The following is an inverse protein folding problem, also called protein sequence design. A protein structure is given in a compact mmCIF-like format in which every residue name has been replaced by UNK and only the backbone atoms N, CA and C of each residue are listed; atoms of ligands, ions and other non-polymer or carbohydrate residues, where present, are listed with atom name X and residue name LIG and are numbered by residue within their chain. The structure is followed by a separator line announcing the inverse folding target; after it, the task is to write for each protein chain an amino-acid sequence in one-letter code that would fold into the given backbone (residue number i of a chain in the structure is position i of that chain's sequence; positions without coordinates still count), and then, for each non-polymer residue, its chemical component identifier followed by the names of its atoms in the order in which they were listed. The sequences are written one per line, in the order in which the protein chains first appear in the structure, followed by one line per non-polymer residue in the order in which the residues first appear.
data_IF_878317659831
#
_entry.id   IF_878317659831
#
_cell.length_a   1.000
_cell.length_b   1.000
_cell.length_c   1.000
_cell.angle_alpha   90.00
_cell.angle_beta   90.00
_cell.angle_gamma   90.00
#
_symmetry.space_group_name_H-M   'P 1'
#
loop_
_entity.id
_entity.type
_entity.pdbx_description
1 polymer ?
#
# COMPACT_ATOMS: atom_id res chain seq x y z
N UNK A 1 12.77 -5.72 -3.75
CA UNK A 1 12.05 -5.52 -4.60
C UNK A 1 12.97 -3.78 -5.13
N UNK A 2 13.57 -3.45 -6.82
CA UNK A 2 13.69 -1.73 -6.53
C UNK A 2 12.95 -1.06 -7.32
N UNK A 3 13.00 -0.01 -6.42
CA UNK A 3 11.81 1.04 -7.04
C UNK A 3 12.32 1.20 -8.69
N UNK A 4 11.80 1.85 -9.25
CA UNK A 4 11.95 2.86 -10.58
C UNK A 4 12.94 4.04 -10.34
N UNK A 5 14.28 4.03 -11.01
CA UNK A 5 15.24 5.15 -10.78
C UNK A 5 14.68 6.09 -10.87
N UNK A 6 13.71 7.19 -11.17
CA UNK A 6 13.64 7.99 -10.85
C UNK A 6 12.79 8.30 -8.82
N UNK A 7 12.22 7.39 -8.93
CA UNK A 7 11.70 7.34 -7.30
C UNK A 7 12.50 6.75 -6.19
N UNK A 8 13.81 6.13 -7.01
CA UNK A 8 15.03 5.65 -6.01
C UNK A 8 16.12 6.97 -5.86
N UNK A 9 16.17 7.54 -6.99
CA UNK A 9 16.92 8.63 -6.72
C UNK A 9 16.19 9.88 -5.79
N UNK A 10 14.54 9.92 -5.91
CA UNK A 10 13.92 11.27 -4.94
C UNK A 10 13.74 10.52 -4.15
N UNK A 11 13.94 9.35 -3.33
CA UNK A 11 14.16 9.21 -1.94
C UNK A 11 15.60 9.30 -1.80
N UNK A 12 16.27 8.79 -2.30
CA UNK A 12 18.18 9.21 -2.17
C UNK A 12 18.54 10.19 -1.61
N UNK A 13 17.98 11.69 -2.35
CA UNK A 13 17.64 12.77 -2.27
C UNK A 13 17.41 13.38 -1.29
N UNK A 14 15.90 12.99 -0.65
CA UNK A 14 15.59 13.68 0.18
C UNK A 14 16.39 12.86 1.57
N UNK A 15 16.61 11.45 1.82
CA UNK A 15 16.96 10.86 2.95
C UNK A 15 18.60 11.67 3.18
N UNK A 16 19.17 12.15 1.48
CA UNK A 16 20.31 12.88 1.73
C UNK A 16 20.51 14.51 2.80
N UNK A 17 19.09 15.05 2.46
CA UNK A 17 18.53 16.17 2.97
C UNK A 17 18.26 16.13 4.63
N UNK A 18 17.57 14.98 5.09
CA UNK A 18 17.09 14.90 6.15
C UNK A 18 18.46 13.99 6.94
N UNK A 19 19.28 13.16 6.14
CA UNK A 19 20.22 12.82 7.35
C UNK A 19 21.76 14.03 7.77
N UNK A 20 21.65 14.62 6.35
CA UNK A 20 22.81 15.43 6.33
C UNK A 20 23.00 16.86 6.75
N UNK A 21 21.97 18.03 6.84
CA UNK A 21 21.69 18.91 6.79
C UNK A 21 21.47 19.89 7.18
N UNK A 22 20.10 19.50 7.91
CA UNK A 22 19.16 19.84 9.26
C UNK A 22 17.56 20.05 8.45
N UNK A 23 17.23 19.51 9.59
CA UNK A 23 15.17 19.19 9.74
C UNK A 23 14.45 21.36 9.10
N UNK A 24 15.14 21.83 9.40
CA UNK A 24 14.48 23.11 8.25
C UNK A 24 14.77 22.73 6.77
N UNK A 25 15.33 22.43 6.07
CA UNK A 25 15.33 21.89 4.76
C UNK A 25 14.39 21.10 4.44
N UNK A 26 14.09 19.91 4.89
CA UNK A 26 13.21 18.96 4.41
C UNK A 26 11.87 20.46 4.26
N UNK A 27 11.48 21.00 5.62
CA UNK A 27 10.43 21.73 5.85
C UNK A 27 10.37 22.67 4.48
N UNK A 28 11.45 23.35 4.01
CA UNK A 28 11.63 24.41 2.99
C UNK A 28 11.07 23.41 1.69
N UNK A 29 11.38 22.27 1.53
CA UNK A 29 10.94 21.19 0.22
C UNK A 29 9.66 21.51 0.23
N UNK A 30 9.49 20.80 1.73
CA UNK A 30 7.88 20.83 1.68
C UNK A 30 7.30 22.24 1.50
N UNK A 31 7.45 23.18 1.71
CA UNK A 31 6.83 24.35 1.38
C UNK A 31 6.80 24.45 0.08
N UNK A 32 8.06 24.24 -0.52
CA UNK A 32 8.59 24.64 -1.80
C UNK A 32 7.18 23.47 -2.89
N UNK A 33 6.87 22.31 -2.62
CA UNK A 33 5.65 21.55 -3.16
C UNK A 33 4.61 22.48 -3.46
N UNK A 34 4.22 22.94 -1.88
CA UNK A 34 2.92 23.70 -2.23
C UNK A 34 2.36 25.40 -3.12
N UNK A 35 3.69 25.71 -3.23
CA UNK A 35 3.91 27.00 -3.95
C UNK A 35 4.57 27.29 -5.04
N UNK A 36 5.49 26.53 -5.03
CA UNK A 36 5.86 25.86 -6.91
C UNK A 36 5.89 24.84 -6.82
N UNK A 37 5.39 23.60 -6.83
CA UNK A 37 4.86 23.28 -7.00
C UNK A 37 6.45 21.79 -6.94
N UNK A 38 5.99 20.60 -7.68
CA UNK A 38 6.82 19.58 -7.82
C UNK A 38 7.92 19.74 -8.70
N UNK A 39 8.32 20.24 -10.06
CA UNK A 39 9.48 20.96 -10.31
C UNK A 39 10.29 21.78 -9.37
N UNK A 40 9.42 22.87 -8.57
CA UNK A 40 9.87 23.69 -7.63
C UNK A 40 10.40 23.05 -6.78
N UNK A 41 10.47 21.96 -6.06
CA UNK A 41 10.95 21.33 -5.09
C UNK A 41 11.90 20.31 -5.61
N UNK A 42 11.65 20.20 -6.68
CA UNK A 42 13.24 19.27 -7.09
C UNK A 42 14.59 20.05 -7.42
N UNK A 43 14.18 21.25 -7.99
CA UNK A 43 15.12 22.60 -7.64
C UNK A 43 15.70 22.88 -6.64
N UNK A 44 14.58 22.97 -5.86
CA UNK A 44 14.91 23.58 -4.32
C UNK A 44 15.74 22.25 -3.23
N UNK A 45 15.65 21.28 -3.63
CA UNK A 45 16.62 19.90 -3.56
C UNK A 45 17.55 19.74 -4.12
N UNK A 46 17.80 20.16 -5.57
CA UNK A 46 19.35 20.39 -6.41
C UNK A 46 20.41 21.34 -5.47
N UNK A 47 19.65 22.67 -5.25
CA UNK A 47 20.57 23.53 -4.36
C UNK A 47 21.01 23.39 -3.33
N UNK A 48 20.77 22.03 -2.66
CA UNK A 48 21.42 21.65 -1.15
C UNK A 48 22.95 21.27 -1.36
N UNK A 49 23.29 22.12 -0.43
CA UNK A 49 25.01 22.25 -0.33
C UNK A 49 25.83 20.52 -0.68
N UNK A 50 25.17 19.65 0.23
CA UNK A 50 25.49 18.14 0.49
C UNK A 50 25.09 17.40 -0.60
N UNK A 51 24.26 18.06 -1.58
CA UNK A 51 24.07 17.79 -2.64
C UNK A 51 24.88 18.08 -3.74
N UNK A 52 25.84 19.17 -3.83
CA UNK A 52 26.59 19.58 -4.55
C UNK A 52 27.96 19.52 -4.08
N UNK A 53 28.60 19.13 -2.76
CA UNK A 53 29.83 18.89 -1.95
C UNK A 53 30.41 17.29 -2.77
N UNK A 54 29.51 16.86 -3.34
CA UNK A 54 29.87 15.46 -3.83
C UNK A 54 30.15 15.42 -5.62
N UNK A 55 30.00 16.54 -6.00
CA UNK A 55 30.35 16.83 -7.40
C UNK A 55 31.44 17.90 -7.50
N UNK A 56 32.71 18.02 -6.46
CA UNK A 56 33.44 18.84 -6.11
C UNK A 56 34.95 18.10 -6.24
N UNK A 57 34.59 16.36 -5.40
CA UNK A 57 35.57 16.19 -5.01
C UNK A 57 36.46 15.00 -5.67
N UNK A 58 36.42 15.13 -6.95
CA UNK A 58 37.04 13.79 -7.59
C UNK A 58 38.16 14.38 -8.56
N UNK A 59 38.52 16.00 -8.56
CA UNK A 59 39.56 16.54 -9.06
C UNK A 59 40.75 17.03 -9.03
N UNK A 60 41.35 16.12 -7.55
CA UNK A 60 42.53 16.47 -7.34
C UNK A 60 43.75 15.22 -6.58
N UNK A 61 43.93 14.61 -7.63
CA UNK A 61 44.52 13.41 -7.05
C UNK A 61 45.45 13.09 -8.09
N UNK A 62 46.80 13.55 -8.38
CA UNK A 62 47.88 13.50 -10.07
C UNK A 62 49.27 12.28 -9.45
N UNK A 63 48.65 11.23 -8.67
CA UNK A 63 49.31 9.80 -8.18
C UNK A 63 48.43 8.84 -8.53
N UNK A 64 47.37 8.22 -9.00
CA UNK A 64 46.87 7.52 -9.00
C UNK A 64 46.74 6.63 -10.70
N UNK A 65 47.50 6.20 -11.01
CA UNK A 65 47.75 4.99 -12.57
C UNK A 65 46.20 4.49 -12.63
N UNK A 66 45.89 4.64 -13.88
CA UNK A 66 44.83 4.00 -14.34
C UNK A 66 44.28 2.55 -14.54
N UNK A 67 43.90 2.41 -13.31
CA UNK A 67 43.35 0.30 -13.28
C UNK A 67 41.24 0.74 -12.99
N UNK A 68 40.70 0.40 -13.99
CA UNK A 68 39.53 0.21 -14.12
C UNK A 68 38.74 0.22 -12.42
N UNK A 69 37.99 0.94 -12.64
CA UNK A 69 36.67 1.95 -11.97
C UNK A 69 36.06 1.93 -12.75
N UNK A 70 34.90 0.94 -13.30
CA UNK A 70 33.84 1.73 -13.79
C UNK A 70 32.89 2.92 -12.99
N UNK A 71 33.29 4.04 -12.87
CA UNK A 71 32.48 4.76 -12.85
C UNK A 71 31.10 5.02 -13.28
N UNK A 72 29.93 4.68 -12.95
CA UNK A 72 28.99 5.10 -12.99
C UNK A 72 28.71 6.37 -12.06
N UNK A 73 29.15 7.45 -12.74
CA UNK A 73 28.75 8.68 -12.68
C UNK A 73 27.95 9.09 -11.40
N UNK A 74 28.54 10.32 -10.20
CA UNK A 74 27.19 10.50 -9.11
C UNK A 74 26.41 10.91 -9.32
N UNK A 75 25.91 12.14 -10.66
CA UNK A 75 24.64 12.40 -10.85
C UNK A 75 23.37 11.47 -11.11
N UNK A 76 23.82 10.32 -11.44
CA UNK A 76 22.66 8.99 -11.68
C UNK A 76 22.12 8.60 -10.69
N UNK A 77 23.10 9.31 -9.52
CA UNK A 77 21.83 8.69 -7.74
C UNK A 77 21.03 10.06 -7.34
N UNK A 78 21.10 11.50 -7.60
CA UNK A 78 20.68 12.48 -7.65
C UNK A 78 19.37 12.96 -8.22
N UNK A 79 18.35 13.24 -7.55
CA UNK A 79 16.81 13.81 -7.99
C UNK A 79 17.27 14.82 -9.56
N UNK A 80 16.45 14.02 -10.85
CA UNK A 80 16.89 15.09 -11.67
C UNK A 80 15.73 15.80 -12.00
N UNK A 81 16.33 16.37 -12.82
CA UNK A 81 14.78 17.71 -13.28
C UNK A 81 13.84 17.26 -13.75
N UNK A 82 14.04 16.10 -14.62
CA UNK A 82 13.01 15.51 -15.81
C UNK A 82 12.08 14.53 -15.10
N UNK A 83 12.71 14.46 -13.63
CA UNK A 83 12.15 13.62 -12.96
C UNK A 83 10.57 14.15 -12.47
N UNK A 84 10.20 15.26 -12.51
CA UNK A 84 9.03 15.72 -11.81
C UNK A 84 7.61 15.33 -12.68
N UNK A 85 7.29 14.65 -13.31
CA UNK A 85 6.56 13.71 -14.49
C UNK A 85 6.58 12.89 -13.75
N UNK A 86 7.19 11.85 -13.26
CA UNK A 86 7.25 10.52 -13.12
C UNK A 86 5.78 10.22 -11.64
N UNK A 87 5.21 9.86 -11.63
CA UNK A 87 4.08 9.27 -10.91
C UNK A 87 4.44 9.25 -9.44
N UNK A 88 5.49 8.26 -9.23
CA UNK A 88 5.96 7.81 -7.73
C UNK A 88 6.99 8.95 -7.45
N UNK A 89 7.33 9.94 -8.11
CA UNK A 89 8.41 10.73 -7.66
C UNK A 89 7.26 12.00 -6.90
N UNK A 90 6.24 12.07 -8.06
CA UNK A 90 5.20 12.95 -7.53
C UNK A 90 4.40 12.78 -6.15
N UNK A 91 4.42 11.46 -5.80
CA UNK A 91 3.34 10.79 -5.02
C UNK A 91 4.66 11.10 -3.69
N UNK A 92 5.93 10.75 -3.41
CA UNK A 92 6.44 10.98 -2.49
C UNK A 92 6.67 12.57 -2.17
N UNK A 93 6.97 13.64 -3.04
CA UNK A 93 7.00 15.14 -2.52
C UNK A 93 5.53 15.59 -2.48
N UNK A 94 4.69 14.94 -3.00
CA UNK A 94 3.23 14.94 -2.10
C UNK A 94 3.34 14.60 -0.90
N UNK A 95 3.22 13.31 -0.50
CA UNK A 95 3.18 12.65 0.68
C UNK A 95 4.68 13.54 1.88
N UNK A 96 5.36 14.26 1.36
CA UNK A 96 6.34 15.32 2.06
C UNK A 96 5.45 16.21 2.61
N UNK A 97 4.80 17.38 1.65
CA UNK A 97 4.03 18.35 1.29
C UNK A 97 3.02 18.22 2.69
N UNK A 98 1.94 17.13 2.32
CA UNK A 98 0.40 17.00 3.37
C UNK A 98 1.31 16.36 4.43
N UNK A 99 2.29 15.92 4.84
CA UNK A 99 2.70 15.31 6.18
C UNK A 99 3.10 16.55 6.77
N UNK A 100 4.01 17.81 6.15
CA UNK A 100 4.44 18.60 7.12
C UNK A 100 3.39 19.62 7.02
N UNK A 101 2.17 19.68 6.06
CA UNK A 101 1.14 20.53 6.12
C UNK A 101 0.06 20.49 7.27
N UNK A 102 -0.19 19.08 7.34
CA UNK A 102 -0.97 18.75 8.75
C UNK A 102 -0.02 18.54 10.23
N UNK A 103 1.21 18.87 10.08
CA UNK A 103 2.13 19.03 11.47
C UNK A 103 1.91 19.99 11.47
N UNK A 104 2.06 21.23 10.41
CA UNK A 104 1.67 22.78 11.04
C UNK A 104 0.74 22.83 11.22
N UNK A 105 -0.48 22.43 10.96
CA UNK A 105 -1.95 22.60 11.26
C UNK A 105 -1.73 22.17 13.22
N UNK A 106 -0.84 21.37 13.64
CA UNK A 106 -0.68 20.57 14.77
C UNK A 106 -1.84 19.76 15.03
N UNK A 107 -2.46 19.06 13.43
CA UNK A 107 -3.30 17.31 13.49
C UNK A 107 -3.10 16.67 14.34
N UNK A 108 -1.83 16.25 14.34
CA UNK A 108 -1.70 15.18 15.50
C UNK A 108 -1.44 15.12 16.30
N UNK A 109 -1.03 16.53 17.44
CA UNK A 109 -1.27 16.80 18.40
C UNK A 109 -3.28 17.76 18.95
N UNK A 110 -3.77 16.89 17.92
CA UNK A 110 -4.99 16.60 18.39
C UNK A 110 -5.89 15.75 19.04
N UNK A 111 -6.85 15.78 19.80
CA UNK A 111 -7.73 14.45 20.09
C UNK A 111 -8.10 13.72 18.94
N UNK A 112 -7.83 13.20 17.65
CA UNK A 112 -8.20 12.50 16.96
C UNK A 112 -8.98 10.96 16.77
N UNK A 113 -9.93 11.03 16.60
CA UNK A 113 -10.45 9.58 16.40
C UNK A 113 -9.95 8.74 15.27
N UNK A 114 -9.52 7.89 15.21
CA UNK A 114 -9.17 6.63 14.28
C UNK A 114 -9.86 7.00 12.76
N UNK A 115 -10.55 7.81 12.38
CA UNK A 115 -11.18 8.20 11.37
C UNK A 115 -10.80 9.64 11.16
N UNK A 116 -10.47 10.49 12.01
CA UNK A 116 -10.25 11.57 11.45
C UNK A 116 -8.45 11.28 10.88
N UNK A 117 -7.48 10.90 11.43
CA UNK A 117 -6.46 9.96 11.16
C UNK A 117 -6.36 9.27 9.72
N UNK A 118 -7.33 8.46 9.43
CA UNK A 118 -7.55 7.94 8.19
C UNK A 118 -8.11 9.11 6.92
N UNK A 119 -9.18 9.97 7.15
CA UNK A 119 -9.93 10.99 6.65
C UNK A 119 -8.21 11.88 6.08
N UNK A 120 -7.21 12.42 7.01
CA UNK A 120 -6.11 13.15 7.16
C UNK A 120 -5.22 12.46 6.95
N UNK A 121 -4.57 11.50 6.77
CA UNK A 121 -3.20 10.77 6.75
C UNK A 121 -3.25 9.75 6.13
N UNK A 122 -4.29 8.63 6.13
CA UNK A 122 -3.82 7.37 5.29
C UNK A 122 -4.81 7.78 3.86
N UNK A 123 -5.56 8.28 3.75
CA UNK A 123 -6.09 8.99 2.26
C UNK A 123 -4.95 9.13 1.33
N UNK A 124 -3.93 9.78 2.32
CA UNK A 124 -2.78 10.34 0.92
C UNK A 124 -1.75 9.43 0.91
N UNK A 125 -1.55 8.70 2.09
CA UNK A 125 -0.53 7.93 1.71
C UNK A 125 -1.09 6.08 1.11
N UNK A 126 -2.52 6.40 1.00
CA UNK A 126 -2.90 5.07 0.23
C UNK A 126 -3.13 5.33 -1.58
N UNK A 127 -3.12 6.41 -1.33
CA UNK A 127 -3.13 7.54 -2.59
C UNK A 127 -1.96 7.11 -3.84
N UNK A 128 -1.00 5.93 -4.03
CA UNK A 128 -0.02 5.86 -4.06
C UNK A 128 -0.25 4.18 -5.59
N UNK A 129 -1.15 3.63 -4.84
CA UNK A 129 -2.69 2.90 -5.29
C UNK A 129 -3.38 3.35 -6.45
N UNK A 130 -4.08 4.56 -6.62
CA UNK A 130 -4.81 5.23 -7.24
C UNK A 130 -4.81 4.69 -8.73
N UNK A 131 -3.71 4.64 -9.60
CA UNK A 131 -3.51 4.15 -10.54
C UNK A 131 -3.28 2.74 -10.88
N UNK A 132 -3.59 2.06 -10.28
CA UNK A 132 -3.49 0.45 -10.10
C UNK A 132 -4.89 -0.33 -9.54
N UNK A 133 -5.55 0.63 -8.81
CA UNK A 133 -6.50 -0.32 -7.70
C UNK A 133 -7.49 0.60 -7.73
N UNK A 134 -9.12 0.37 -7.10
CA UNK A 134 -9.56 1.57 -6.53
C UNK A 134 -9.73 0.88 -5.40
N UNK A 135 -9.65 2.35 -4.39
CA UNK A 135 -9.76 2.43 -2.58
C UNK A 135 -11.13 2.60 -2.36
N UNK A 136 -11.26 1.71 -1.63
CA UNK A 136 -12.71 1.94 -1.12
C UNK A 136 -12.56 2.14 0.92
N UNK A 137 -13.20 3.62 1.30
CA UNK A 137 -12.78 3.72 2.86
C UNK A 137 -14.61 3.49 3.57
N UNK A 138 -14.71 2.53 4.54
CA UNK A 138 -16.13 2.83 5.26
C UNK A 138 -15.87 4.10 6.38
N UNK A 139 -16.78 4.70 5.61
CA UNK A 139 -17.61 5.93 6.59
C UNK A 139 -18.97 5.62 7.08
N UNK A 140 -19.27 5.76 8.07
CA UNK A 140 -20.52 5.97 8.95
C UNK A 140 -20.87 6.88 8.91
N UNK A 141 -21.56 7.55 8.09
CA UNK A 141 -22.26 9.12 8.23
C UNK A 141 -21.04 10.16 8.36
N UNK A 142 -20.05 10.98 7.70
CA UNK A 142 -19.24 12.00 8.02
C UNK A 142 -20.50 13.73 7.96
N UNK A 143 -20.53 14.12 9.49
CA UNK A 143 -20.99 15.46 9.24
C UNK A 143 -20.40 15.99 7.68
N UNK A 144 -20.95 16.55 6.97
CA UNK A 144 -20.71 17.13 6.13
C UNK A 144 -19.71 18.69 6.03
N UNK A 145 -19.63 18.93 6.84
CA UNK A 145 -18.57 20.24 7.57
C UNK A 145 -17.25 19.16 7.78
N UNK A 146 -16.76 18.26 7.98
CA UNK A 146 -15.59 17.79 7.94
C UNK A 146 -14.95 17.62 6.38
N UNK A 147 -15.37 17.60 5.44
CA UNK A 147 -15.17 17.37 3.74
C UNK A 147 -14.89 18.74 3.22
N UNK A 148 -15.54 19.88 3.71
CA UNK A 148 -15.41 21.18 3.27
C UNK A 148 -14.63 21.68 3.81
N UNK A 149 -13.29 21.31 4.85
CA UNK A 149 -12.10 21.57 5.63
C UNK A 149 -10.89 20.83 5.10
N UNK A 150 -10.98 20.23 3.55
CA UNK A 150 -10.00 19.66 3.52
C UNK A 150 -10.32 20.72 1.76
N UNK A 151 -10.86 21.84 1.80
CA UNK A 151 -10.60 22.87 0.83
C UNK A 151 -10.22 23.09 -0.19
N UNK A 152 -10.64 23.23 -1.24
CA UNK A 152 -10.29 24.01 -2.25
C UNK A 152 -8.98 23.90 -3.19
N UNK A 153 -8.43 23.21 -4.24
CA UNK A 153 -7.71 22.97 -4.96
C UNK A 153 -6.52 22.22 -5.02
N UNK A 154 -6.29 20.98 -5.86
CA UNK A 154 -4.95 20.54 -5.87
C UNK A 154 -5.05 18.97 -5.30
N UNK A 155 -4.97 17.71 -5.84
CA UNK A 155 -5.10 16.82 -6.06
C UNK A 155 -6.33 16.00 -5.53
N UNK A 156 -7.31 15.50 -6.62
CA UNK A 156 -8.51 14.88 -6.41
C UNK A 156 -8.32 13.34 -5.73
N UNK A 157 -8.11 13.22 -4.55
CA UNK A 157 -8.32 11.70 -4.07
C UNK A 157 -9.53 11.12 -4.11
N UNK A 158 -9.40 10.35 -5.29
CA UNK A 158 -10.77 10.06 -5.61
C UNK A 158 -11.33 8.62 -4.59
N UNK A 159 -11.86 8.68 -3.22
CA UNK A 159 -12.45 7.61 -2.23
C UNK A 159 -14.02 8.01 -2.41
N UNK A 160 -14.25 6.40 -2.97
CA UNK A 160 -15.18 6.13 -2.63
C UNK A 160 -16.13 5.46 -1.71
N UNK A 161 -16.67 6.56 -0.86
CA UNK A 161 -17.40 6.42 0.66
C UNK A 161 -18.38 5.84 0.32
N UNK A 162 -18.40 4.32 0.33
CA UNK A 162 -19.80 3.59 0.68
C UNK A 162 -20.34 3.09 2.17
N UNK A 163 -21.49 2.79 2.34
CA UNK A 163 -22.03 1.96 3.08
C UNK A 163 -20.78 1.18 3.78
N UNK A 164 -21.43 -0.05 4.91
CA UNK A 164 -20.31 -1.10 5.33
C UNK A 164 -19.65 -1.53 4.55
N UNK A 165 -18.15 -2.13 4.68
CA UNK A 165 -17.01 -2.40 3.27
C UNK A 165 -17.11 -3.68 4.14
N UNK A 166 -17.97 -4.49 3.70
CA UNK A 166 -17.65 -5.96 4.09
C UNK A 166 -16.69 -6.84 2.93
N UNK A 167 -15.63 -7.45 3.71
CA UNK A 167 -15.12 -8.33 2.52
C UNK A 167 -15.87 -10.06 1.98
N UNK A 168 -16.08 -9.74 0.70
CA UNK A 168 -16.89 -11.05 0.22
C UNK A 168 -15.83 -12.00 0.23
N UNK A 169 -14.50 -11.75 0.18
CA UNK A 169 -13.92 -13.35 0.08
C UNK A 169 -14.01 -13.82 1.69
N UNK A 170 -13.90 -13.19 3.24
CA UNK A 170 -14.51 -13.48 4.03
C UNK A 170 -15.78 -14.03 4.09
N UNK A 171 -17.09 -13.67 3.61
CA UNK A 171 -18.35 -14.10 3.14
C UNK A 171 -18.26 -15.14 2.72
N UNK A 172 -17.70 -15.43 1.73
CA UNK A 172 -17.62 -17.09 0.72
C UNK A 172 -17.25 -18.07 1.98
N UNK A 173 -16.16 -17.43 3.00
CA UNK A 173 -15.56 -18.93 3.40
C UNK A 173 -17.00 -18.87 4.17
N UNK A 174 -17.29 -17.91 4.92
CA UNK A 174 -18.09 -18.00 5.98
C UNK A 174 -19.54 -18.92 5.96
N UNK A 175 -20.14 -18.85 4.40
CA UNK A 175 -20.77 -19.44 3.74
C UNK A 175 -20.64 -21.20 3.64
N UNK A 176 -19.44 -21.40 3.64
CA UNK A 176 -18.77 -22.39 2.98
C UNK A 176 -18.50 -23.66 4.55
N UNK A 177 -18.65 -22.87 5.48
CA UNK A 177 -18.13 -23.27 6.83
C UNK A 177 -18.85 -24.59 6.80
N UNK A 178 -18.77 -25.56 7.62
CA UNK A 178 -19.26 -26.75 8.37
C UNK A 178 -20.84 -26.16 9.13
N UNK A 179 -20.90 -25.09 9.97
CA UNK A 179 -21.71 -24.87 10.61
C UNK A 179 -22.38 -23.72 10.00
N UNK A 180 -22.29 -23.41 9.01
CA UNK A 180 -22.45 -21.56 8.12
C UNK A 180 -23.96 -21.81 8.26
N UNK A 181 -24.39 -20.29 8.69
CA UNK A 181 -26.01 -19.93 9.05
C UNK A 181 -25.78 -19.03 7.21
N UNK A 182 -27.00 -19.51 6.92
CA UNK A 182 -27.39 -19.44 5.53
C UNK A 182 -27.23 -17.20 5.57
N UNK A 183 -27.18 -16.72 6.47
CA UNK A 183 -26.75 -14.80 6.95
C UNK A 183 -25.82 -14.79 7.16
N UNK A 184 -24.88 -15.75 7.27
CA UNK A 184 -23.38 -15.20 7.44
C UNK A 184 -22.59 -14.29 6.86
N UNK A 185 -22.82 -13.25 7.61
CA UNK A 185 -21.75 -11.94 6.76
C UNK A 185 -20.44 -12.15 6.71
N UNK A 186 -19.70 -11.36 6.21
CA UNK A 186 -18.38 -11.42 5.95
C UNK A 186 -17.63 -10.83 7.10
N UNK A 187 -16.18 -10.00 7.07
CA UNK A 187 -15.62 -9.54 7.76
C UNK A 187 -15.98 -7.86 7.85
N UNK A 188 -16.00 -7.16 8.06
CA UNK A 188 -16.11 -5.22 8.24
C UNK A 188 -14.77 -4.92 8.37
N UNK A 189 -14.40 -4.27 7.26
CA UNK A 189 -13.28 -3.73 6.73
C UNK A 189 -13.23 -2.34 6.69
N UNK A 190 -12.00 -1.45 7.32
CA UNK A 190 -12.13 -0.18 7.06
C UNK A 190 -11.50 0.14 5.86
N UNK A 191 -10.40 -0.29 5.60
CA UNK A 191 -10.34 -0.46 4.07
C UNK A 191 -10.32 -1.27 3.22
N UNK A 192 -10.73 -1.01 1.77
CA UNK A 192 -10.09 -2.17 0.85
C UNK A 192 -9.70 -1.84 -0.75
N UNK A 193 -9.00 -2.43 -1.13
CA UNK A 193 -8.43 -2.41 -2.57
C UNK A 193 -8.59 -3.03 -3.40
N UNK A 194 -9.74 -2.86 -4.79
CA UNK A 194 -10.23 -3.38 -5.86
C UNK A 194 -9.66 -3.43 -6.77
N UNK A 195 -10.01 -4.08 -7.93
CA UNK A 195 -10.15 -4.25 -9.29
C UNK A 195 -11.41 -4.26 -10.25
N UNK A 196 -11.93 -3.01 -9.82
CA UNK A 196 -13.15 -2.96 -11.16
C UNK A 196 -13.17 -3.94 -12.43
N UNK A 197 -12.59 -3.73 -13.24
CA UNK A 197 -11.79 -4.50 -14.41
C UNK A 197 -11.72 -6.02 -14.43
N UNK A 198 -11.34 -6.04 -13.92
CA UNK A 198 -10.86 -7.88 -13.10
C UNK A 198 -11.98 -8.32 -12.70
N UNK A 199 -13.21 -7.82 -12.27
CA UNK A 199 -14.45 -8.45 -11.83
C UNK A 199 -15.78 -7.42 -12.12
N UNK A 200 -15.89 -7.19 -13.44
CA UNK A 200 -16.72 -6.33 -13.80
C UNK A 200 -18.41 -6.57 -13.45
N UNK A 201 -18.77 -7.68 -13.03
CA UNK A 201 -19.68 -8.54 -12.45
C UNK A 201 -20.35 -8.03 -10.51
N UNK A 202 -19.47 -7.86 -10.19
CA UNK A 202 -18.94 -7.10 -8.84
C UNK A 202 -19.21 -5.81 -8.74
N UNK A 203 -19.92 -5.36 -7.70
CA UNK A 203 -20.29 -3.89 -7.29
C UNK A 203 -19.07 -3.22 -6.94
N UNK A 204 -17.77 -3.90 -6.50
CA UNK A 204 -16.62 -3.22 -6.41
C UNK A 204 -15.63 -3.77 -6.94
N UNK A 205 -15.46 -4.81 -7.88
CA UNK A 205 -14.62 -5.31 -8.43
C UNK A 205 -13.62 -6.77 -7.63
N UNK A 206 -12.98 -7.25 -7.96
CA UNK A 206 -11.41 -7.67 -7.33
C UNK A 206 -11.15 -7.33 -6.42
N UNK A 207 -11.22 -8.44 -5.09
CA UNK A 207 -10.55 -7.73 -4.22
C UNK A 207 -8.90 -8.04 -4.09
N UNK A 208 -7.85 -7.58 -3.48
CA UNK A 208 -6.40 -7.93 -3.40
C UNK A 208 -5.64 -6.75 -2.62
N UNK A 209 -5.80 -6.21 -1.69
CA UNK A 209 -5.52 -5.54 -0.11
C UNK A 209 -6.93 -5.32 0.37
N UNK A 210 -6.56 -5.13 1.99
CA UNK A 210 -7.23 -4.30 2.66
C UNK A 210 -6.24 -3.94 4.07
N UNK A 211 -7.02 -2.44 4.94
CA UNK A 211 -6.67 -2.06 5.86
C UNK A 211 -7.48 -2.45 6.83
N UNK A 212 -7.42 -2.77 8.40
CA UNK A 212 -7.89 -2.80 9.31
C UNK A 212 -7.05 -1.42 10.92
N UNK A 213 -7.87 -1.53 11.28
CA UNK A 213 -7.49 -0.33 12.10
C UNK A 213 -7.44 -0.89 13.77
N UNK A 214 -6.81 -1.17 14.44
CA UNK A 214 -6.14 -1.35 15.63
C UNK A 214 -6.36 -0.49 16.77
N UNK A 215 -6.96 0.60 17.12
CA UNK A 215 -7.04 1.74 18.05
C UNK A 215 -6.40 2.91 17.39
N UNK A 216 -7.06 3.85 18.10
CA UNK A 216 -6.46 5.54 18.34
C UNK A 216 -4.84 5.46 18.55
N UNK A 217 -4.88 4.29 19.53
CA UNK A 217 -3.46 4.53 20.37
C UNK A 217 -2.60 2.90 20.34
N UNK A 218 -1.43 3.34 20.24
CA UNK A 218 -0.52 2.29 20.19
C UNK A 218 -0.61 1.05 21.40
N UNK A 219 -1.04 1.82 22.65
CA UNK A 219 -0.64 0.86 23.94
C UNK A 219 -1.59 -0.57 23.92
N UNK A 220 -2.79 -0.41 23.15
CA UNK A 220 -3.96 -2.08 22.84
C UNK A 220 -3.22 -2.26 22.28
N UNK A 221 -2.09 -3.12 22.24
CA UNK A 221 -1.15 -4.59 21.37
C UNK A 221 -1.99 -5.87 21.36
N UNK A 222 -3.32 -5.91 21.93
CA UNK A 222 -4.22 -7.03 21.88
C UNK A 222 -4.66 -6.87 20.62
N UNK A 223 -5.42 -5.99 20.73
CA UNK A 223 -6.17 -4.91 19.75
C UNK A 223 -5.43 -5.27 17.88
N UNK A 224 -4.10 -4.82 18.34
CA UNK A 224 -3.11 -4.61 17.50
C UNK A 224 -2.78 -6.31 16.65
N UNK A 225 -2.47 -7.10 17.38
CA UNK A 225 -2.82 -8.43 17.60
C UNK A 225 -3.59 -9.26 16.65
N UNK A 226 -5.33 -9.03 17.72
CA UNK A 226 -6.58 -9.97 17.16
C UNK A 226 -6.73 -9.49 15.48
N UNK A 227 -6.49 -7.74 15.48
CA UNK A 227 -6.22 -7.56 14.06
C UNK A 227 -5.46 -8.02 13.33
N UNK A 228 -4.41 -8.29 13.45
CA UNK A 228 -3.10 -8.71 12.84
C UNK A 228 -3.58 -10.23 12.29
N UNK A 229 -4.51 -10.96 13.31
CA UNK A 229 -4.95 -12.27 12.89
C UNK A 229 -6.02 -11.99 11.77
N UNK A 230 -6.88 -11.32 11.78
CA UNK A 230 -8.31 -11.08 11.07
C UNK A 230 -7.92 -10.45 9.71
N UNK A 231 -6.65 -9.31 10.09
CA UNK A 231 -6.18 -9.56 8.23
C UNK A 231 -5.37 -10.54 7.62
N UNK A 232 -4.79 -10.95 8.15
CA UNK A 232 -4.04 -12.60 7.68
C UNK A 232 -5.14 -13.37 6.55
N UNK A 233 -5.94 -13.39 7.78
CA UNK A 233 -7.21 -14.63 7.31
C UNK A 233 -7.94 -14.08 6.39
N UNK A 234 -8.11 -12.97 6.40
CA UNK A 234 -8.58 -12.45 5.12
C UNK A 234 -7.85 -12.14 3.96
N UNK A 235 -6.64 -11.77 3.69
CA UNK A 235 -5.88 -11.22 2.53
C UNK A 235 -5.93 -13.55 1.95
N UNK A 236 -5.30 -14.59 3.36
CA UNK A 236 -5.43 -16.07 2.64
C UNK A 236 -6.92 -16.04 1.89
N UNK A 237 -8.33 -15.58 2.51
CA UNK A 237 -9.26 -16.19 1.89
C UNK A 237 -9.59 -14.71 0.50
N UNK A 238 -9.04 -13.88 0.17
CA UNK A 238 -9.18 -13.05 -0.64
C UNK A 238 -8.05 -14.07 -1.98
N UNK A 239 -6.52 -14.47 -1.41
CA UNK A 239 -6.13 -15.70 -2.31
C UNK A 239 -6.75 -16.66 -2.62
N UNK A 240 -7.49 -17.04 -1.99
CA UNK A 240 -8.09 -18.33 -1.97
C UNK A 240 -9.65 -17.90 -3.66
N UNK A 241 -9.95 -16.94 -3.31
CA UNK A 241 -10.98 -16.15 -3.87
C UNK A 241 -10.39 -16.26 -5.29
N UNK A 242 -9.17 -15.32 -5.59
CA UNK A 242 -8.65 -15.50 -6.80
C UNK A 242 -8.70 -16.78 -7.33
N UNK A 243 -8.39 -17.70 -6.60
CA UNK A 243 -7.96 -19.57 -7.34
C UNK A 243 -9.35 -19.73 -8.05
N UNK A 244 -10.87 -19.28 -6.74
CA UNK A 244 -11.83 -20.20 -7.03
C UNK A 244 -12.22 -19.27 -8.85
N UNK A 245 -11.80 -17.86 -9.27
CA UNK A 245 -11.94 -17.42 -10.02
C UNK A 245 -11.06 -17.96 -11.07
N UNK A 246 -10.02 -17.70 -11.07
CA UNK A 246 -9.16 -18.64 -12.14
C UNK A 246 -10.16 -19.85 -12.75
N UNK A 247 -10.66 -20.74 -11.83
CA UNK A 247 -11.22 -21.89 -11.95
C UNK A 247 -12.26 -21.94 -12.31
N UNK A 248 -13.12 -21.04 -12.30
CA UNK A 248 -14.75 -21.01 -13.39
C UNK A 248 -14.11 -20.23 -14.64
N UNK A 249 -13.10 -19.24 -14.84
CA UNK A 249 -12.82 -18.95 -15.86
C UNK A 249 -11.94 -20.32 -16.89
N UNK A 250 -12.04 -21.28 -16.25
CA UNK A 250 -11.45 -22.20 -17.05
C UNK A 250 -12.42 -23.49 -17.23
N UNK A 251 -13.51 -22.93 -16.45
CA UNK A 251 -14.44 -24.49 -16.38
C UNK A 251 -14.00 -25.69 -15.55
N UNK A 252 -13.15 -24.69 -14.20
CA UNK A 252 -13.42 -26.37 -13.63
C UNK A 252 -11.89 -26.88 -12.97
N UNK A 253 -11.42 -26.90 -14.02
CA UNK A 253 -10.13 -27.27 -14.43
C UNK A 253 -8.95 -25.88 -15.20
N UNK A 254 -7.49 -26.22 -14.65
CA UNK A 254 -6.69 -25.26 -14.69
C UNK A 254 -5.46 -26.15 -15.32
N UNK A 255 -4.52 -25.42 -16.42
CA UNK A 255 -2.95 -25.88 -16.77
C UNK A 255 -2.59 -25.97 -15.57
N UNK A 256 -1.44 -26.79 -15.88
CA UNK A 256 0.01 -26.97 -14.05
C UNK A 256 0.61 -25.92 -14.35
N UNK A 257 1.21 -24.96 -15.47
CA UNK A 257 1.76 -23.77 -15.43
C UNK A 257 0.87 -22.59 -14.57
N UNK A 258 -0.20 -22.67 -14.88
CA UNK A 258 -1.42 -21.79 -14.05
C UNK A 258 -1.13 -21.98 -12.52
N UNK A 259 -1.33 -23.32 -11.91
CA UNK A 259 -1.15 -23.49 -10.87
C UNK A 259 0.18 -23.79 -10.10
N UNK A 260 1.21 -23.95 -10.67
CA UNK A 260 2.79 -23.17 -10.17
C UNK A 260 2.83 -22.09 -10.50
N UNK A 261 2.02 -21.16 -10.62
CA UNK A 261 2.34 -19.60 -10.94
C UNK A 261 1.41 -19.66 -9.78
N UNK A 262 0.31 -20.14 -8.72
CA UNK A 262 -0.32 -19.54 -7.92
C UNK A 262 0.39 -19.10 -6.88
N UNK A 263 1.83 -19.40 -6.52
CA UNK A 263 2.38 -18.83 -5.27
C UNK A 263 2.92 -17.42 -5.28
N UNK A 264 3.20 -16.77 -7.25
CA UNK A 264 3.18 -15.40 -7.26
C UNK A 264 2.42 -14.60 -7.10
N UNK A 265 1.31 -14.76 -6.72
CA UNK A 265 -0.39 -14.34 -6.18
C UNK A 265 -0.23 -13.84 -4.49
N UNK A 266 0.85 -12.75 -4.70
CA UNK A 266 1.53 -12.27 -3.37
C UNK A 266 -0.01 -10.76 -2.92
N UNK A 267 -0.07 -11.45 -1.65
CA UNK A 267 -1.52 -10.36 -0.99
C UNK A 267 -1.00 -9.88 0.38
N UNK A 268 -0.46 -8.00 0.10
CA UNK A 268 -0.26 -7.43 0.77
C UNK A 268 -1.20 -7.11 1.79
N UNK A 269 -1.36 -6.29 3.04
CA UNK A 269 -1.97 -5.94 3.85
C UNK A 269 -1.74 -5.27 4.68
N UNK A 270 -2.76 -4.51 5.88
CA UNK A 270 -2.33 -3.42 6.70
C UNK A 270 -3.17 -3.40 7.75
N UNK A 271 -2.39 -3.36 8.72
CA UNK A 271 -3.07 -3.00 10.03
C UNK A 271 -2.60 -1.83 10.38
N UNK A 272 -3.54 -0.46 11.15
CA UNK A 272 -3.18 0.58 11.24
C UNK A 272 -3.75 0.83 12.88
N UNK A 273 -2.38 1.76 13.79
CA UNK A 273 -3.36 2.13 15.28
C UNK A 273 -2.95 3.40 15.23
N UNK A 274 -3.18 4.40 15.39
CA UNK A 274 -3.09 5.76 15.66
C UNK A 274 -2.35 6.20 14.47
N UNK A 275 -1.41 6.97 14.54
CA UNK A 275 0.15 7.53 13.67
C UNK A 275 0.52 6.03 13.28
N UNK A 276 0.60 4.79 13.82
CA UNK A 276 1.52 3.49 13.46
C UNK A 276 0.67 2.55 12.56
N UNK A 277 1.59 2.31 11.33
CA UNK A 277 1.28 1.29 10.26
C UNK A 277 2.07 -0.13 10.32
N UNK A 278 1.22 -1.10 10.32
CA UNK A 278 2.14 -2.47 9.89
C UNK A 278 2.07 -3.14 8.78
N UNK A 279 2.45 -3.33 8.18
CA UNK A 279 2.62 -4.13 6.94
C UNK A 279 3.11 -5.30 6.47
N UNK A 280 1.57 -6.52 6.28
CA UNK A 280 2.32 -7.70 6.45
C UNK A 280 1.84 -8.06 4.65
N UNK A 281 2.63 -8.89 4.72
CA UNK A 281 2.32 -9.80 2.98
C UNK A 281 1.93 -11.11 3.36
N UNK A 282 0.98 -11.63 3.08
CA UNK A 282 0.77 -13.37 2.80
C UNK A 282 0.65 -13.99 1.71
N UNK A 283 1.41 -15.26 1.46
CA UNK A 283 2.43 -16.13 0.71
C UNK A 283 1.12 -17.56 0.78
N UNK A 284 0.77 -17.68 -0.50
CA UNK A 284 0.59 -19.28 -0.54
C UNK A 284 1.65 -20.06 -1.16
N UNK A 285 1.93 -21.29 0.01
CA UNK A 285 3.02 -22.08 -0.16
C UNK A 285 2.59 -23.08 -0.85
N UNK A 286 1.49 -23.66 -1.46
CA UNK A 286 1.05 -24.89 -2.19
C UNK A 286 0.11 -25.84 -1.46
N UNK A 287 -0.49 -26.47 -1.18
CA UNK A 287 -1.93 -27.63 -0.37
C UNK A 287 -2.48 -26.88 0.15
N UNK A 288 -3.17 -25.84 -0.18
CA UNK A 288 -3.78 -24.87 0.78
C UNK A 288 -3.15 -24.12 2.04
N UNK A 289 -2.12 -24.44 2.40
CA UNK A 289 -1.36 -24.09 3.15
C UNK A 289 -0.91 -22.59 2.52
N UNK A 290 -0.81 -21.45 4.09
CA UNK A 290 0.14 -19.99 3.41
C UNK A 290 0.91 -19.62 4.77
N UNK A 291 1.65 -19.10 4.30
CA UNK A 291 2.59 -18.32 5.51
C UNK A 291 2.34 -16.82 5.52
N UNK A 292 2.78 -16.12 6.43
CA UNK A 292 2.15 -14.77 6.47
C UNK A 292 3.44 -14.10 7.31
N UNK A 293 4.30 -13.19 6.85
CA UNK A 293 5.27 -12.22 6.98
C UNK A 293 5.31 -11.02 7.67
N UNK A 294 5.59 -10.29 8.42
CA UNK A 294 5.63 -8.89 8.53
C UNK A 294 6.59 -8.23 7.31
N UNK A 295 6.07 -7.48 6.43
CA UNK A 295 6.72 -6.74 5.51
C UNK A 295 7.70 -5.70 5.94
N UNK A 296 6.97 -4.81 6.97
CA UNK A 296 7.03 -2.81 7.10
C UNK A 296 6.76 -2.76 8.78
N UNK A 297 7.13 -1.91 9.23
CA UNK A 297 6.40 -1.22 9.99
C UNK A 297 6.98 0.27 10.32
N UNK A 298 5.83 1.40 10.33
CA UNK A 298 6.63 2.68 10.85
C UNK A 298 5.47 3.65 11.20
N UNK A 299 6.04 4.75 11.38
CA UNK A 299 5.15 5.69 11.93
C UNK A 299 4.89 6.63 11.22
N UNK A 300 4.07 7.28 10.58
CA UNK A 300 3.30 8.24 10.36
C UNK A 300 3.90 9.71 11.12
N UNK A 301 4.73 10.38 10.96
CA UNK A 301 5.15 11.58 11.11
C UNK A 301 4.61 12.54 11.88
N UNK A 302 4.46 12.59 13.40
CA UNK A 302 3.57 13.60 14.39
C UNK A 302 4.28 14.98 14.60
N UNK A 303 5.57 14.72 14.60
CA UNK A 303 6.17 16.36 14.70
C UNK A 303 7.30 16.79 13.73
N UNK A 304 7.75 17.39 13.47
CA UNK A 304 8.19 18.48 12.57
C UNK A 304 9.67 17.83 12.25
N UNK A 305 10.10 17.23 13.47
CA UNK A 305 11.77 16.74 13.33
C UNK A 305 11.52 15.02 12.68
N UNK A 306 10.21 14.84 12.79
CA UNK A 306 10.05 13.25 12.28
C UNK A 306 9.81 13.36 10.77
N UNK A 307 9.89 14.36 10.10
CA UNK A 307 9.59 14.56 8.42
C UNK A 307 10.44 13.73 7.64
N UNK A 308 11.84 13.53 8.03
CA UNK A 308 12.64 12.35 7.44
C UNK A 308 11.96 11.37 7.39
N UNK A 309 10.93 10.59 8.57
CA UNK A 309 10.47 9.38 7.99
C UNK A 309 9.44 9.19 7.16
N UNK A 310 9.36 10.41 6.42
CA UNK A 310 8.30 10.01 5.19
C UNK A 310 9.24 9.30 4.07
N UNK A 311 10.62 9.42 3.48
CA UNK A 311 11.08 8.64 3.24
C UNK A 311 11.23 7.28 3.11
N UNK A 312 10.90 6.71 4.58
CA UNK A 312 10.55 5.18 4.85
C UNK A 312 9.27 4.56 4.90
N UNK A 313 8.48 5.50 5.45
CA UNK A 313 6.82 5.38 4.43
C UNK A 313 6.63 5.54 2.95
N UNK A 314 7.34 6.32 2.25
CA UNK A 314 7.14 6.45 0.72
C UNK A 314 7.59 5.05 0.17
N UNK A 315 9.04 4.76 0.79
CA UNK A 315 9.68 3.40 0.15
C UNK A 315 8.79 2.35 0.59
N UNK A 316 8.30 2.29 1.87
CA UNK A 316 7.43 1.15 2.06
C UNK A 316 6.31 0.73 1.47
N UNK A 317 5.77 2.20 1.12
CA UNK A 317 4.22 2.23 0.40
C UNK A 317 4.35 1.64 -1.53
N UNK A 318 5.64 1.95 -1.93
CA UNK A 318 6.21 2.28 -3.13
C UNK A 318 6.19 0.66 -3.23
N UNK A 319 7.26 0.01 -2.23
CA UNK A 319 7.27 -1.48 -2.65
C UNK A 319 5.87 -2.30 -2.24
N UNK A 320 4.99 -2.15 -1.77
CA UNK A 320 3.70 -2.67 -2.13
C UNK A 320 2.89 -2.05 -3.16
N UNK A 321 3.10 -1.15 -3.47
CA UNK A 321 2.42 -1.09 -4.66
C UNK A 321 2.75 -1.47 -6.03
N UNK A 322 4.42 -1.90 -5.66
CA UNK A 322 4.73 -2.65 -6.59
C UNK A 322 4.17 -4.24 -7.18
N UNK A 323 4.49 -4.71 -5.30
CA UNK A 323 4.25 -6.25 -5.33
C UNK A 323 2.20 -6.19 -5.80
N UNK A 324 1.68 -5.41 -5.49
CA UNK A 324 0.33 -5.42 -5.76
C UNK A 324 0.15 -5.21 -7.31
N UNK A 325 1.21 -4.18 -8.28
CA UNK A 325 1.23 -4.01 -10.02
C UNK A 325 1.47 -5.82 -10.92
N UNK A 326 2.63 -6.60 -9.88
CA UNK A 326 2.97 -7.18 -10.54
C UNK A 326 1.41 -8.75 -10.02
N UNK A 327 1.16 -8.66 -8.96
CA UNK A 327 0.10 -9.73 -8.54
C UNK A 327 -1.27 -9.26 -9.58
N UNK A 328 -1.83 -8.28 -9.98
CA UNK A 328 -2.58 -7.90 -10.26
C UNK A 328 -2.53 -8.24 -11.96
N UNK A 329 -1.04 -7.47 -12.46
CA UNK A 329 -0.73 -8.52 -13.91
C UNK A 329 -0.38 -9.83 -13.98
N UNK A 330 -0.38 -10.49 -13.08
CA UNK A 330 0.17 -11.97 -13.01
C UNK A 330 -1.54 -12.51 -13.35
N UNK A 331 -2.21 -12.26 -12.33
CA UNK A 331 -3.43 -12.62 -12.40
C UNK A 331 -4.67 -12.55 -13.45
N UNK A 332 -4.51 -11.33 -14.03
CA UNK A 332 -4.99 -10.98 -15.39
C UNK A 332 -4.63 -11.63 -16.31
N UNK A 333 -3.14 -12.10 -16.21
CA UNK A 333 -2.61 -12.98 -17.62
C UNK A 333 -3.01 -14.34 -17.22
N UNK A 334 -2.92 -14.56 -16.28
CA UNK A 334 -3.44 -16.59 -15.72
C UNK A 334 -5.08 -16.48 -15.70
N UNK A 335 -6.07 -15.48 -16.27
CA UNK A 335 -7.16 -15.07 -16.17
C UNK A 335 -7.66 -15.32 -17.37
N UNK A 336 -6.63 -14.69 -18.33
CA UNK A 336 -7.14 -14.84 -20.09
C UNK A 336 -6.33 -16.15 -20.31
N UNK A 337 -5.05 -17.23 -19.72
CA UNK A 337 -4.78 -17.78 -20.42
C UNK A 337 -5.84 -19.22 -19.90
N UNK A 338 -6.67 -19.23 -18.49
CA UNK A 338 -7.26 -19.96 -18.27
C UNK A 338 -8.55 -20.18 -19.42
N UNK A 339 -9.20 -19.09 -19.42
CA UNK A 339 -10.25 -18.52 -20.51
C UNK A 339 -10.37 -19.22 -21.73
N UNK A 340 -8.63 -18.93 -22.27
CA UNK A 340 -8.46 -19.30 -23.84
C UNK A 340 -8.91 -21.20 -23.68
N UNK A 341 -8.69 -21.82 -22.14
CA UNK A 341 -8.06 -23.14 -22.27
C UNK A 341 -9.11 -24.18 -21.46
N UNK A 342 -10.45 -23.76 -21.57
CA UNK A 342 -11.89 -23.89 -21.19
C UNK A 342 -11.87 -25.53 -21.51
N UNK A 343 -11.28 -26.10 -22.61
CA UNK A 343 -11.25 -27.28 -23.32
C UNK A 343 -10.39 -27.87 -23.40
N UNK A 344 -9.25 -27.98 -22.67
CA UNK A 344 -8.05 -28.67 -23.19
C UNK A 344 -8.04 -29.74 -22.40
N UNK A 345 -7.19 -30.97 -22.54
CA UNK A 345 -7.46 -32.36 -21.96
C UNK A 345 -6.18 -32.55 -20.89
N UNK A 346 -5.25 -31.20 -20.62
CA UNK A 346 -4.23 -31.77 -20.52
C UNK A 346 -3.84 -30.39 -19.07
N UNK A 347 -5.42 -30.88 -18.07
CA UNK A 347 -5.64 -30.54 -17.53
C UNK A 347 -6.10 -30.86 -15.92
N UNK A 348 -5.50 -30.10 -14.55
CA UNK A 348 -5.57 -29.96 -13.13
C UNK A 348 -6.44 -29.84 -12.64
N UNK A 349 -7.28 -30.83 -12.00
CA UNK A 349 -8.13 -29.94 -11.21
C UNK A 349 -7.75 -29.07 -9.82
N UNK A 350 -8.30 -28.23 -9.70
CA UNK A 350 -8.27 -27.47 -8.57
C UNK A 350 -8.33 -27.75 -7.51
N UNK A 351 -7.43 -28.37 -5.88
CA UNK A 351 -7.87 -28.44 -5.33
C UNK A 351 -9.08 -27.80 -4.19
N UNK A 352 -9.84 -28.67 -4.07
CA UNK A 352 -11.32 -27.91 -3.44
C UNK A 352 -11.10 -27.33 -2.11
N UNK A 353 -11.60 -26.53 -1.68
CA UNK A 353 -11.72 -25.64 -0.55
C UNK A 353 -11.34 -26.54 0.87
N UNK A 354 -10.92 -26.56 1.78
CA UNK A 354 -11.02 -27.40 2.94
C UNK A 354 -11.54 -26.60 3.68
N UNK A 355 -12.98 -27.21 4.03
CA UNK A 355 -14.03 -26.66 4.70
C UNK A 355 -13.46 -26.34 5.95
N UNK A 356 -13.71 -25.13 6.84
CA UNK A 356 -13.46 -24.73 8.22
C UNK A 356 -14.76 -24.80 8.74
N UNK A 357 -14.59 -24.72 10.39
CA UNK A 357 -15.48 -24.69 11.42
C UNK A 357 -15.54 -22.79 11.63
N UNK A 358 -16.95 -22.78 11.82
CA UNK A 358 -17.14 -21.15 12.29
C UNK A 358 -16.50 -20.61 13.50
N UNK A 359 -15.90 -19.53 13.07
CA UNK A 359 -15.35 -19.25 14.38
C UNK A 359 -16.01 -18.75 15.49
N UNK A 360 -16.08 -18.87 16.84
CA UNK A 360 -16.75 -19.34 17.83
C UNK A 360 -16.92 -17.76 17.76
N UNK A 361 -18.29 -16.98 18.13
CA UNK A 361 -18.76 -15.86 18.70
C UNK A 361 -17.81 -15.76 19.67
N UNK A 362 -17.51 -14.92 20.27
CA UNK A 362 -17.71 -14.21 21.63
C UNK A 362 -18.79 -13.78 22.55
N UNK A 363 -19.36 -14.35 23.50
CA UNK A 363 -20.32 -14.74 24.04
C UNK A 363 -20.21 -13.29 24.44
N UNK A 364 -22.06 -12.24 23.97
CA UNK A 364 -21.79 -11.13 23.84
C UNK A 364 -22.85 -11.33 25.48
N UNK A 365 -21.79 -10.55 26.76
CA UNK A 365 -22.69 -10.10 27.67
C UNK A 365 -23.47 -9.74 27.68
N UNK A 366 -24.98 -10.11 28.31
CA UNK A 366 -26.08 -8.88 28.07
C UNK A 366 -25.29 -7.64 29.11
N UNK A 367 -25.34 -6.75 28.82
CA UNK A 367 -24.89 -5.50 29.54
C UNK A 367 -26.31 -5.03 29.93
#
# INVERSE_FOLDING_TARGET
MVLEPPAERCLYSISMVGNYLNKKELKKVAKTVLYDGIRGAIKEIRKIPAIRSKDKNENENPFLDSQFINDTTSDDKIIQEDDYNHPDVCYILELLRYTYKMISKKIPQRTNSERDIDIFFKSHMFSCFDDILDTHLYVQFVDFRVLYMADAHESFITIHISGEVVSRASRNRRMQAIDASADAEGYHLDWIFTKHDLAKNLTWGQEFSLCERAGSKIENGRKILDNTLKVQKTLRDMHRTLLDTLSEAGGGVLPAKIIQAFGKLLLPGFVSSGFFVRVLLNVYLGGGYYGSTKLAEFDIPTLSEELGRVVTMARTMLNVKNILRQTIKTFALMKEAAGKRRHSMDDVLVPPRVKEQVTPKKLRSKK
#
